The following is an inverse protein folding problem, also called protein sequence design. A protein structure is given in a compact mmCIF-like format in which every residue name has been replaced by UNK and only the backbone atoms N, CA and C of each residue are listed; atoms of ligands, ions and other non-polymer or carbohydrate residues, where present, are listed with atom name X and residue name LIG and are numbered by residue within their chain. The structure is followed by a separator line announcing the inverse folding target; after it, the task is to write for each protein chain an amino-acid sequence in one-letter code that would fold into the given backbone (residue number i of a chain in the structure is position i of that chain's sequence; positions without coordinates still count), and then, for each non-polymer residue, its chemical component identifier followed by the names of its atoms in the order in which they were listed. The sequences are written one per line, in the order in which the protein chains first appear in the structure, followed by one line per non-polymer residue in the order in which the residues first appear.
data_IF_366503968182
#
_entry.id   IF_366503968182
#
_cell.length_a   1.000
_cell.length_b   1.000
_cell.length_c   1.000
_cell.angle_alpha   90.00
_cell.angle_beta   90.00
_cell.angle_gamma   90.00
#
_symmetry.space_group_name_H-M   'P 1'
#
loop_
_entity.id
_entity.type
_entity.pdbx_description
1 polymer ?
#
# COMPACT_ATOMS: atom_id res chain seq x y z
N UNK A 1 -45.90 2.17 11.79
CA UNK A 1 -44.96 1.33 11.94
C UNK A 1 -44.01 0.36 10.74
N UNK A 2 -44.90 0.14 9.67
CA UNK A 2 -44.27 -0.49 8.68
C UNK A 2 -42.58 0.83 8.37
N UNK A 3 -42.80 1.88 8.12
CA UNK A 3 -41.30 2.30 7.43
C UNK A 3 -40.31 2.77 8.28
N UNK A 4 -40.64 2.29 9.80
CA UNK A 4 -39.44 1.87 11.02
C UNK A 4 -38.82 0.58 10.30
N UNK A 5 -38.79 -0.39 10.29
CA UNK A 5 -38.66 -1.44 9.70
C UNK A 5 -37.66 -1.28 8.62
N UNK A 6 -38.38 -0.81 7.63
CA UNK A 6 -37.43 -0.07 6.06
C UNK A 6 -36.27 0.58 6.56
N UNK A 7 -36.05 1.26 7.33
CA UNK A 7 -35.24 2.22 7.76
C UNK A 7 -34.15 1.47 8.63
N UNK A 8 -34.62 0.69 9.69
CA UNK A 8 -33.23 -0.04 10.50
C UNK A 8 -32.82 -0.91 9.70
N UNK A 9 -32.95 -1.67 8.80
CA UNK A 9 -32.75 -2.58 8.18
C UNK A 9 -31.69 -2.25 7.09
N UNK A 10 -31.58 -1.39 6.40
CA UNK A 10 -30.83 -0.39 5.50
C UNK A 10 -29.79 -0.05 6.85
N UNK A 11 -29.66 0.86 8.08
CA UNK A 11 -28.90 1.26 8.72
C UNK A 11 -28.01 0.03 9.48
N UNK A 12 -28.58 -1.31 9.42
CA UNK A 12 -27.82 -2.11 10.03
C UNK A 12 -26.87 -2.73 9.01
N UNK A 13 -27.65 -2.78 7.36
CA UNK A 13 -26.78 -3.15 6.37
C UNK A 13 -25.47 -1.99 5.90
N UNK A 14 -25.97 -0.85 6.30
CA UNK A 14 -24.66 0.14 6.08
C UNK A 14 -23.55 -0.31 7.31
N UNK A 15 -24.30 -0.79 8.56
CA UNK A 15 -22.53 -1.03 9.49
C UNK A 15 -22.20 -2.13 9.68
N UNK A 16 -23.03 -3.52 8.49
CA UNK A 16 -22.42 -4.43 8.15
C UNK A 16 -21.01 -4.19 7.05
N UNK A 17 -21.36 -3.30 5.90
CA UNK A 17 -20.43 -2.72 5.05
C UNK A 17 -19.58 -1.70 5.71
N UNK A 18 -19.50 -0.95 6.91
CA UNK A 18 -18.75 -0.19 7.06
C UNK A 18 -17.47 -1.05 8.05
N UNK A 19 -18.16 -2.23 8.57
CA UNK A 19 -17.32 -3.33 9.60
C UNK A 19 -16.07 -4.19 8.22
N UNK A 20 -17.29 -4.60 7.02
CA UNK A 20 -16.79 -4.83 6.10
C UNK A 20 -15.54 -4.59 5.24
N UNK A 21 -15.73 -3.08 5.06
CA UNK A 21 -14.72 -2.45 5.03
C UNK A 21 -13.21 -2.46 5.64
N UNK A 22 -13.76 -2.55 6.96
CA UNK A 22 -12.44 -2.20 8.25
C UNK A 22 -12.21 -3.20 8.51
N UNK A 23 -12.73 -4.78 8.18
CA UNK A 23 -11.92 -6.41 8.38
C UNK A 23 -11.02 -6.12 7.05
N UNK A 24 -11.74 -6.04 5.99
CA UNK A 24 -10.83 -6.53 4.52
C UNK A 24 -9.56 -5.77 4.62
N UNK A 25 -9.56 -4.49 5.24
CA UNK A 25 -8.08 -3.88 5.22
C UNK A 25 -7.09 -3.75 6.15
N UNK A 26 -7.81 -4.94 7.38
CA UNK A 26 -6.73 -5.59 8.21
C UNK A 26 -6.62 -6.76 7.81
N UNK A 27 -6.91 -7.71 6.44
CA UNK A 27 -6.92 -8.76 6.06
C UNK A 27 -5.89 -8.76 5.20
N UNK A 28 -6.24 -7.51 4.18
CA UNK A 28 -4.89 -7.00 3.26
C UNK A 28 -3.58 -6.56 4.12
N UNK A 29 -3.67 -5.98 5.23
CA UNK A 29 -2.33 -5.26 5.89
C UNK A 29 -1.69 -6.89 6.69
N UNK A 30 -2.64 -7.57 7.10
CA UNK A 30 -2.32 -8.98 7.59
C UNK A 30 -1.54 -9.69 6.52
N UNK A 31 -2.25 -9.80 5.25
CA UNK A 31 -1.77 -10.72 3.95
C UNK A 31 -0.24 -10.00 3.49
N UNK A 32 0.03 -8.83 3.55
CA UNK A 32 1.23 -8.26 3.06
C UNK A 32 2.13 -8.62 4.11
N UNK A 33 1.71 -8.19 5.59
CA UNK A 33 3.14 -8.51 6.67
C UNK A 33 3.32 -9.99 6.46
N UNK A 34 2.44 -11.08 6.46
CA UNK A 34 2.74 -12.35 6.98
C UNK A 34 3.22 -13.11 5.74
N UNK A 35 2.81 -12.52 4.04
CA UNK A 35 3.19 -13.48 3.19
C UNK A 35 4.83 -12.72 2.47
N UNK A 36 4.96 -11.11 3.12
CA UNK A 36 5.96 -10.47 2.41
C UNK A 36 5.57 -9.99 1.06
N UNK A 37 4.34 -9.64 0.80
CA UNK A 37 3.87 -9.06 -0.64
C UNK A 37 4.56 -7.63 -0.67
N UNK A 38 4.69 -7.14 -1.63
CA UNK A 38 4.87 -5.54 -1.70
C UNK A 38 3.92 -5.03 -1.83
N UNK A 39 3.66 -4.22 -1.32
CA UNK A 39 2.37 -3.22 -0.69
C UNK A 39 2.08 -2.74 -2.40
N UNK A 40 0.37 -3.57 -2.52
CA UNK A 40 -0.31 -2.45 -4.16
C UNK A 40 0.01 -1.03 -4.27
N UNK A 41 0.62 -0.11 -4.62
CA UNK A 41 0.17 1.09 -4.60
C UNK A 41 -1.15 1.88 -4.90
N UNK A 42 -2.06 0.81 -5.34
CA UNK A 42 -3.30 1.07 -5.25
C UNK A 42 -3.94 1.12 -4.27
N UNK A 43 -3.56 0.16 -2.96
CA UNK A 43 -3.96 -0.04 -1.83
C UNK A 43 -4.00 1.66 -0.99
N UNK A 44 -2.96 1.95 -1.14
CA UNK A 44 -3.06 2.98 -0.88
C UNK A 44 -4.10 3.99 -0.98
N UNK A 45 -4.52 4.75 -2.00
CA UNK A 45 -5.95 5.02 -2.94
C UNK A 45 -7.10 4.66 -2.27
N UNK A 46 -7.21 3.35 -2.47
CA UNK A 46 -8.68 2.68 -2.00
C UNK A 46 -8.96 2.94 -0.25
N UNK A 47 -7.55 2.28 0.36
CA UNK A 47 -8.22 2.71 1.93
C UNK A 47 -8.49 4.91 2.45
N UNK A 48 -7.31 5.95 1.21
CA UNK A 48 -8.11 7.15 1.64
C UNK A 48 -9.36 7.20 0.79
N UNK A 49 -9.68 6.48 -0.22
CA UNK A 49 -11.09 6.57 -0.70
C UNK A 49 -12.36 6.07 0.32
N UNK A 50 -12.00 4.88 1.09
CA UNK A 50 -12.87 4.56 2.08
C UNK A 50 -13.20 5.64 3.00
N UNK A 51 -11.94 5.95 3.76
CA UNK A 51 -12.19 7.01 4.53
C UNK A 51 -13.22 8.53 4.51
N UNK A 52 -12.71 8.98 3.00
CA UNK A 52 -13.45 9.98 2.50
C UNK A 52 -14.83 9.54 1.97
N UNK A 53 -15.33 7.60 1.62
CA UNK A 53 -16.75 7.19 1.40
C UNK A 53 -17.31 7.34 2.71
N UNK A 54 -16.93 7.01 3.53
CA UNK A 54 -17.49 6.73 5.29
C UNK A 54 -18.69 7.91 5.65
N UNK A 55 -17.77 9.39 5.98
CA UNK A 55 -18.65 10.58 6.13
C UNK A 55 -20.17 10.69 5.30
N UNK A 56 -20.00 10.94 3.74
CA UNK A 56 -20.98 10.84 3.31
C UNK A 56 -22.42 9.78 3.05
N UNK A 57 -21.26 8.61 3.60
CA UNK A 57 -22.53 7.24 3.55
C UNK A 57 -23.26 7.67 4.92
N UNK A 58 -22.03 7.91 5.84
CA UNK A 58 -23.02 8.37 7.35
C UNK A 58 -24.06 9.59 7.10
N UNK A 59 -23.72 10.05 6.13
CA UNK A 59 -25.06 11.55 5.99
C UNK A 59 -26.33 10.83 4.72
N UNK A 60 -26.18 9.90 4.43
CA UNK A 60 -26.91 8.90 3.55
C UNK A 60 -28.29 8.07 4.38
N UNK A 61 -28.34 8.31 5.60
CA UNK A 61 -28.56 7.29 6.91
C UNK A 61 -30.08 8.18 6.23
N UNK A 62 -31.52 7.01 6.61
CA UNK A 62 -32.59 7.63 6.50
C UNK A 62 -33.08 8.32 7.81
N UNK A 63 -33.80 9.65 7.37
CA UNK A 63 -34.20 10.51 9.06
C UNK A 63 -33.02 10.95 9.71
N UNK A 64 -32.01 11.43 8.96
CA UNK A 64 -30.79 12.48 9.33
C UNK A 64 -30.67 12.51 10.27
N UNK A 65 -30.17 11.27 11.08
CA UNK A 65 -30.07 11.16 12.71
C UNK A 65 -28.86 11.85 12.83
N UNK A 66 -28.97 13.18 14.13
CA UNK A 66 -28.48 13.83 14.75
C UNK A 66 -26.93 13.44 14.90
N UNK A 67 -25.96 14.33 14.85
CA UNK A 67 -23.79 13.72 14.93
C UNK A 67 -23.94 12.93 16.67
N UNK A 68 -23.44 11.54 16.63
CA UNK A 68 -23.51 11.33 17.66
C UNK A 68 -24.65 9.94 18.66
N UNK A 69 -25.35 9.91 17.57
CA UNK A 69 -26.23 8.40 17.89
C UNK A 69 -25.39 7.39 17.79
N UNK A 70 -26.04 5.99 18.66
CA UNK A 70 -25.64 4.50 19.04
C UNK A 70 -24.75 4.03 17.86
N UNK A 71 -25.59 4.12 16.11
CA UNK A 71 -24.76 4.04 15.17
C UNK A 71 -23.32 4.23 14.67
N UNK A 72 -23.22 5.72 15.05
CA UNK A 72 -21.76 6.57 15.18
C UNK A 72 -21.44 6.05 16.20
N UNK A 73 -21.27 5.83 17.18
CA UNK A 73 -20.55 4.94 18.27
C UNK A 73 -19.94 3.95 18.26
N UNK A 74 -21.03 2.84 17.56
CA UNK A 74 -20.58 1.41 17.01
C UNK A 74 -20.41 0.83 16.27
N UNK A 75 -20.41 2.12 15.12
CA UNK A 75 -19.82 1.49 13.63
C UNK A 75 -18.87 2.46 12.74
N UNK A 76 -19.61 3.53 13.44
CA UNK A 76 -18.57 4.84 11.78
C UNK A 76 -17.25 5.40 12.93
N UNK A 77 -17.25 5.37 14.05
CA UNK A 77 -15.53 5.58 14.16
C UNK A 77 -14.99 4.31 14.76
N UNK A 78 -15.45 3.55 15.02
CA UNK A 78 -14.47 2.20 15.09
C UNK A 78 -13.54 1.48 13.50
N UNK A 79 -15.15 1.94 12.57
CA UNK A 79 -14.58 1.49 11.16
C UNK A 79 -13.50 2.81 10.89
N UNK A 80 -13.68 3.82 10.87
CA UNK A 80 -12.82 5.02 10.41
C UNK A 80 -11.08 4.96 11.34
N UNK A 81 -11.92 4.45 12.50
CA UNK A 81 -10.71 4.54 13.02
C UNK A 81 -9.76 2.90 13.10
N UNK A 82 -10.04 1.72 12.53
CA UNK A 82 -9.56 0.52 12.11
C UNK A 82 -8.67 0.93 10.71
N UNK A 83 -9.46 1.73 10.05
CA UNK A 83 -9.16 1.65 8.55
C UNK A 83 -7.85 3.29 8.29
N UNK A 84 -8.26 3.70 9.23
CA UNK A 84 -6.72 5.03 9.55
C UNK A 84 -5.63 3.98 9.79
N UNK A 85 -5.96 3.31 10.90
CA UNK A 85 -4.67 2.49 11.54
C UNK A 85 -3.77 1.48 10.48
N UNK A 86 -4.81 1.21 9.94
CA UNK A 86 -4.64 0.16 8.47
C UNK A 86 -3.38 0.87 7.75
N UNK A 87 -3.84 1.88 7.37
CA UNK A 87 -3.51 2.63 6.33
C UNK A 87 -2.03 3.19 6.97
N UNK A 88 -1.93 3.58 8.19
CA UNK A 88 -0.80 3.94 8.83
C UNK A 88 0.27 2.89 9.16
N UNK A 89 0.16 1.85 9.03
CA UNK A 89 0.64 0.51 8.99
C UNK A 89 1.21 0.05 7.80
N UNK A 90 0.27 0.57 6.87
CA UNK A 90 0.44 0.13 5.17
C UNK A 90 1.37 0.64 4.59
N UNK A 91 0.81 2.13 5.09
CA UNK A 91 2.47 2.71 4.58
C UNK A 91 3.67 2.70 5.40
N UNK A 92 3.83 2.72 6.14
CA UNK A 92 4.63 2.20 7.43
C UNK A 92 5.63 0.69 6.56
N UNK A 93 5.40 0.13 6.30
CA UNK A 93 5.42 -1.28 5.91
C UNK A 93 6.04 -0.68 4.28
N UNK A 94 5.23 -0.25 3.71
CA UNK A 94 6.02 0.37 2.10
C UNK A 94 7.04 0.94 2.24
N UNK A 95 6.96 2.03 2.85
CA UNK A 95 8.35 2.60 3.20
C UNK A 95 9.10 1.84 3.61
N UNK A 96 9.20 0.71 4.12
CA UNK A 96 10.35 -0.74 4.71
C UNK A 96 10.98 -1.15 3.51
N UNK A 97 9.83 -1.76 2.80
CA UNK A 97 10.07 -2.55 1.70
C UNK A 97 10.41 -1.68 0.65
N UNK A 98 9.91 -0.74 0.44
CA UNK A 98 10.87 0.50 -1.12
C UNK A 98 12.23 0.66 -0.70
N UNK A 99 12.38 0.75 0.79
CA UNK A 99 13.72 0.96 1.22
C UNK A 99 14.99 -0.35 0.95
N UNK A 100 14.33 -1.75 1.12
CA UNK A 100 14.70 -3.11 0.65
C UNK A 100 15.33 -3.49 -0.72
N UNK A 101 14.52 -3.01 -1.29
CA UNK A 101 14.40 -3.12 -2.54
C UNK A 101 15.36 -2.30 -3.77
N UNK A 102 15.41 -1.18 -3.25
CA UNK A 102 16.40 0.36 -3.47
C UNK A 102 17.74 -0.10 -3.15
N UNK A 103 18.49 -1.33 -1.73
CA UNK A 103 19.54 -1.28 -1.40
C UNK A 103 20.04 -2.32 -2.72
N UNK A 104 18.82 -3.75 -2.58
CA UNK A 104 18.93 -4.76 -3.88
C UNK A 104 19.47 -4.39 -5.22
N UNK A 105 18.61 -3.36 -5.37
CA UNK A 105 18.83 -2.70 -6.87
C UNK A 105 20.47 -2.02 -6.70
N UNK A 106 20.57 -1.11 -6.05
CA UNK A 106 22.06 -0.95 -6.14
C UNK A 106 23.58 -1.92 -6.26
N UNK A 107 23.49 -3.01 -5.59
CA UNK A 107 24.24 -4.05 -5.11
C UNK A 107 24.58 -4.80 -6.40
N UNK A 108 22.73 -5.23 -7.06
CA UNK A 108 23.30 -5.27 -8.46
C UNK A 108 23.80 -4.74 -9.51
N UNK A 109 23.38 -3.60 -9.71
CA UNK A 109 24.01 -2.24 -10.35
C UNK A 109 25.32 -3.01 -10.49
N UNK A 110 26.42 -2.77 -9.16
CA UNK A 110 27.57 -2.97 -9.09
C UNK A 110 27.80 -4.21 -9.15
N UNK A 111 27.58 -5.41 -8.95
CA UNK A 111 28.02 -6.27 -8.87
C UNK A 111 27.67 -6.76 -11.13
N UNK A 112 26.96 -6.09 -11.89
CA UNK A 112 27.13 -6.03 -13.35
C UNK A 112 27.99 -4.96 -13.54
N UNK A 113 28.40 -3.84 -13.33
CA UNK A 113 29.58 -3.34 -13.68
C UNK A 113 31.02 -3.64 -13.74
N UNK A 114 31.17 -4.58 -11.88
CA UNK A 114 32.18 -5.46 -12.46
C UNK A 114 32.42 -6.52 -12.97
N UNK A 115 31.21 -7.06 -13.33
CA UNK A 115 31.42 -8.30 -13.97
C UNK A 115 31.79 -7.61 -15.78
N UNK A 116 31.50 -6.24 -16.13
CA UNK A 116 31.45 -5.85 -17.49
C UNK A 116 32.65 -5.46 -17.03
N UNK A 117 33.61 -4.93 -16.57
CA UNK A 117 35.02 -4.43 -16.50
C UNK A 117 35.78 -5.60 -16.67
N UNK A 118 35.52 -6.84 -15.73
CA UNK A 118 35.97 -8.29 -16.19
C UNK A 118 36.35 -9.08 -17.04
N UNK A 119 35.22 -8.56 -17.81
CA UNK A 119 35.08 -9.30 -19.30
C UNK A 119 35.87 -8.08 -20.34
N UNK A 120 35.32 -6.88 -20.04
CA UNK A 120 36.66 -5.97 -20.90
C UNK A 120 38.08 -6.14 -20.83
N UNK A 121 38.67 -6.73 -19.53
CA UNK A 121 39.66 -7.02 -19.65
C UNK A 121 40.17 -8.35 -19.77
N UNK A 122 39.67 -9.20 -19.79
CA UNK A 122 40.01 -10.70 -20.24
C UNK A 122 39.72 -10.76 -21.86
N UNK A 123 38.62 -9.47 -22.40
CA UNK A 123 38.30 -9.53 -24.17
C UNK A 123 39.51 -8.83 -24.80
N UNK A 124 40.48 -7.93 -24.00
CA UNK A 124 41.46 -7.23 -24.24
C UNK A 124 42.61 -6.90 -23.74
N UNK A 125 43.52 -8.78 -23.99
CA UNK A 125 44.58 -9.09 -23.77
C UNK A 125 45.77 -8.00 -24.35
N UNK A 126 46.29 -6.85 -23.81
CA UNK A 126 47.09 -5.80 -24.28
C UNK A 126 47.37 -6.25 -26.22
N UNK A 127 46.13 -4.96 -26.57
CA UNK A 127 47.49 -4.23 -27.47
C UNK A 127 48.29 -3.79 -27.04
N UNK A 128 49.67 -4.29 -27.15
CA UNK A 128 50.51 -2.71 -26.85
C UNK A 128 50.94 -1.92 -27.71
N UNK A 129 50.24 -0.80 -27.59
CA UNK A 129 50.57 0.36 -28.12
C UNK A 129 51.74 0.88 -27.81
N UNK A 130 53.21 -0.08 -28.78
CA UNK A 130 54.52 -0.38 -28.00
C UNK A 130 55.19 -1.08 -29.48
N UNK A 131 55.22 -0.46 -31.08
CA UNK A 131 56.14 -0.79 -31.32
C UNK A 131 55.72 -0.16 -32.75
N UNK A 132 56.01 1.36 -32.29
CA UNK A 132 56.61 2.60 -33.51
C UNK A 132 58.13 2.19 -33.23
N UNK A 133 58.64 1.42 -34.93
CA UNK A 133 59.72 2.24 -34.94
C UNK A 133 60.46 3.12 -35.62
N UNK A 134 62.02 3.07 -34.85
CA UNK A 134 62.62 4.47 -34.73
C UNK A 134 62.66 5.19 -36.45
N UNK A 135 62.10 5.99 -36.80
CA UNK A 135 62.69 6.60 -37.72
C UNK A 135 63.98 6.80 -37.98
N UNK A 136 64.47 6.58 -39.16
CA UNK A 136 65.38 6.77 -40.25
C UNK A 136 65.60 7.57 -41.20
#
# INVERSE_FOLDING_TARGET
ARRATTTVVYVVWIMILMYGLAISGVLLLWAVVIRRLEVPIWAFGLFVGVLFALPPLRLALPGNPPLGVLVDYVSFYWAVTIVGITLLWLVAVGIRQHRATAEQRAQARTEIDQQLDARSTAEHPAVRVGDEPPTR
#
